data_IF_853525908164
#
_entry.id   IF_853525908164
#
_cell.length_a   1.000
_cell.length_b   1.000
_cell.length_c   1.000
_cell.angle_alpha   90.00
_cell.angle_beta   90.00
_cell.angle_gamma   90.00
#
_symmetry.space_group_name_H-M   'P 1'
#
loop_
_entity.id
_entity.type
_entity.pdbx_description
1 polymer ?
#
# COMPACT_ATOMS: atom_id res chain seq x y z
N UNK A 1 6.70 -23.58 5.11
CA UNK A 1 6.00 -23.24 3.67
C UNK A 1 5.55 -21.76 3.90
N UNK A 2 5.72 -20.89 3.66
CA UNK A 2 5.45 -19.21 3.48
C UNK A 2 3.92 -19.78 3.17
N UNK A 3 2.80 -19.22 3.85
CA UNK A 3 1.59 -19.38 2.85
C UNK A 3 1.51 -18.39 1.67
N UNK A 4 0.85 -19.02 0.86
CA UNK A 4 -0.19 -18.21 -0.37
C UNK A 4 0.45 -16.92 -0.37
N UNK A 5 1.42 -16.01 -0.54
CA UNK A 5 1.85 -14.95 -0.83
C UNK A 5 1.02 -13.98 0.52
N UNK A 6 0.84 -14.42 1.50
CA UNK A 6 0.45 -13.56 2.67
C UNK A 6 -1.01 -13.54 2.26
N UNK A 7 -2.37 -14.30 1.75
CA UNK A 7 -3.63 -14.41 2.05
C UNK A 7 -3.40 -14.85 3.25
N UNK A 8 -2.59 -16.04 3.72
CA UNK A 8 -2.82 -16.83 5.44
C UNK A 8 -1.60 -15.80 6.26
N UNK A 9 -2.13 -15.35 7.42
CA UNK A 9 -1.31 -14.48 8.34
C UNK A 9 -0.58 -15.78 8.75
N UNK A 10 0.78 -15.77 9.47
CA UNK A 10 1.24 -17.16 9.41
C UNK A 10 1.82 -16.31 11.05
N UNK A 11 1.55 -17.15 12.63
CA UNK A 11 1.73 -16.70 14.00
C UNK A 11 3.07 -15.73 14.03
N UNK A 12 4.26 -15.97 13.61
CA UNK A 12 5.54 -15.20 13.32
C UNK A 12 5.61 -14.68 12.08
N UNK A 13 4.89 -14.54 11.42
CA UNK A 13 4.90 -13.69 10.14
C UNK A 13 3.98 -12.73 9.91
N UNK A 14 4.77 -11.72 8.92
CA UNK A 14 4.26 -10.40 8.83
C UNK A 14 3.76 -10.86 7.22
N UNK A 15 2.57 -10.03 7.02
CA UNK A 15 1.90 -9.84 5.75
C UNK A 15 2.20 -8.59 5.11
N UNK A 16 2.90 -8.38 4.02
CA UNK A 16 3.62 -7.45 3.34
C UNK A 16 2.99 -7.27 2.11
N UNK A 17 1.91 -5.90 1.44
CA UNK A 17 1.59 -5.74 0.28
C UNK A 17 2.85 -4.67 -0.77
N UNK A 18 2.59 -5.29 -1.49
CA UNK A 18 3.35 -4.43 -2.73
C UNK A 18 2.67 -3.43 -3.53
N UNK A 19 2.78 -1.90 -3.32
CA UNK A 19 2.10 -1.29 -4.21
C UNK A 19 2.87 -1.33 -5.72
N UNK A 20 1.94 -1.57 -7.05
CA UNK A 20 2.64 -0.60 -8.25
C UNK A 20 1.72 0.37 -8.66
N UNK A 21 1.89 1.71 -8.62
CA UNK A 21 1.23 2.87 -8.79
C UNK A 21 1.80 3.60 -9.92
N UNK A 22 1.41 3.90 -10.69
CA UNK A 22 1.32 5.08 -11.50
C UNK A 22 2.52 6.38 -10.98
N UNK A 23 3.34 6.44 -11.99
CA UNK A 23 4.13 7.47 -11.30
C UNK A 23 3.44 8.99 -11.63
N UNK A 24 3.01 10.01 -10.42
CA UNK A 24 1.94 10.66 -10.69
C UNK A 24 3.32 12.15 -11.66
N UNK A 25 2.20 12.94 -12.15
CA UNK A 25 2.50 14.08 -12.57
C UNK A 25 2.08 15.82 -11.69
N UNK A 26 3.24 15.94 -11.05
CA UNK A 26 3.20 17.12 -9.83
C UNK A 26 3.71 18.16 -10.49
N UNK A 27 2.52 19.14 -10.92
CA UNK A 27 3.15 20.22 -11.65
C UNK A 27 3.27 21.71 -10.30
N UNK A 28 1.94 21.14 -9.16
CA UNK A 28 1.33 22.24 -7.96
C UNK A 28 1.64 21.66 -6.74
N UNK A 29 1.47 22.35 -5.86
CA UNK A 29 1.32 22.15 -4.36
C UNK A 29 0.27 21.42 -4.18
N UNK A 30 -1.51 21.94 -4.98
CA UNK A 30 -2.77 20.97 -5.39
C UNK A 30 -2.49 19.76 -5.69
N UNK A 31 -1.82 19.75 -6.72
CA UNK A 31 -1.23 18.35 -7.34
C UNK A 31 -0.72 16.80 -6.14
N UNK A 32 0.60 17.36 -5.77
CA UNK A 32 0.86 16.46 -4.58
C UNK A 32 -0.04 16.50 -3.11
N UNK A 33 -0.91 17.53 -2.61
CA UNK A 33 -1.68 17.17 -1.96
C UNK A 33 -2.64 15.88 -2.52
N UNK A 34 -3.44 16.01 -3.87
CA UNK A 34 -3.93 14.92 -4.39
C UNK A 34 -3.34 13.81 -4.41
N UNK A 35 -1.84 13.68 -5.02
CA UNK A 35 -1.72 12.39 -4.35
C UNK A 35 -1.04 11.45 -3.21
N UNK A 36 -0.70 12.73 -1.97
CA UNK A 36 -1.17 12.40 -0.74
C UNK A 36 -2.28 11.46 -0.45
N UNK A 37 -3.65 12.26 -0.61
CA UNK A 37 -4.66 11.63 -0.50
C UNK A 37 -4.50 10.11 -1.09
N UNK A 38 -4.34 10.62 -2.52
CA UNK A 38 -4.48 9.00 -3.25
C UNK A 38 -3.64 7.77 -2.48
N UNK A 39 -2.50 7.73 -1.96
CA UNK A 39 -1.93 7.29 -0.91
C UNK A 39 -2.49 6.95 -0.16
N UNK A 40 -3.02 7.86 1.06
CA UNK A 40 -4.07 7.62 2.15
C UNK A 40 -5.13 6.77 1.89
N UNK A 41 -5.70 6.81 0.66
CA UNK A 41 -6.77 6.39 0.27
C UNK A 41 -6.83 4.39 -0.35
N UNK A 42 -5.76 4.13 -0.75
CA UNK A 42 -4.97 3.11 -0.83
C UNK A 42 -4.23 2.66 0.23
N UNK A 43 -3.83 2.89 1.03
CA UNK A 43 -3.30 1.96 2.35
C UNK A 43 -4.84 1.97 3.29
N UNK A 44 -5.99 2.34 3.46
CA UNK A 44 -7.22 2.57 3.77
C UNK A 44 -8.20 1.33 3.00
N UNK A 45 -7.53 1.75 2.02
CA UNK A 45 -8.10 -0.01 1.19
C UNK A 45 -7.33 -1.79 1.48
N UNK A 46 -6.31 -1.24 1.17
CA UNK A 46 -4.90 -2.44 1.77
C UNK A 46 -5.67 -3.36 2.86
N UNK A 47 -5.89 -2.63 4.10
CA UNK A 47 -5.98 -2.92 5.11
C UNK A 47 -7.51 -3.39 5.38
N UNK A 48 -8.61 -2.46 4.82
CA UNK A 48 -10.25 -3.11 4.44
C UNK A 48 -10.50 -4.40 3.62
N UNK A 49 -9.70 -4.54 2.52
CA UNK A 49 -9.64 -5.64 1.55
C UNK A 49 -8.88 -6.98 2.27
N UNK A 50 -7.75 -6.70 3.31
CA UNK A 50 -6.95 -7.77 3.95
C UNK A 50 -6.72 -7.27 5.43
N UNK A 51 -7.86 -7.15 5.98
CA UNK A 51 -7.44 -7.00 7.78
C UNK A 51 -6.26 -7.51 8.49
N UNK A 52 -5.59 -8.51 7.96
CA UNK A 52 -4.59 -9.36 8.10
C UNK A 52 -3.08 -8.26 7.76
N UNK A 53 -2.92 -7.46 6.89
CA UNK A 53 -2.12 -6.74 6.12
C UNK A 53 -1.25 -5.74 7.59
N UNK A 54 0.17 -5.72 7.55
CA UNK A 54 0.94 -5.58 8.26
C UNK A 54 1.64 -4.03 7.88
N UNK A 55 1.98 -4.46 6.51
CA UNK A 55 2.97 -3.46 6.23
C UNK A 55 2.50 -3.35 4.63
N UNK A 56 2.47 -1.69 3.95
CA UNK A 56 2.05 -1.71 2.89
C UNK A 56 3.33 -0.78 2.13
N UNK A 57 4.08 -0.91 1.01
CA UNK A 57 4.91 -0.42 0.65
C UNK A 57 4.73 0.25 -0.43
N UNK A 58 4.96 1.74 -0.99
CA UNK A 58 5.07 2.39 -1.69
C UNK A 58 6.06 2.54 -2.71
N UNK A 59 6.30 2.83 -3.75
CA UNK A 59 7.96 3.04 -4.91
C UNK A 59 7.94 4.41 -4.27
N UNK A 60 9.01 4.57 -4.61
CA UNK A 60 9.66 6.04 -4.66
C UNK A 60 9.07 7.11 -5.90
N UNK A 61 8.47 8.36 -5.34
CA UNK A 61 7.68 9.58 -6.03
C UNK A 61 6.30 8.93 -6.29
N UNK A 62 5.85 7.84 -5.14
CA UNK A 62 4.28 7.83 -5.11
C UNK A 62 3.70 9.12 -4.74
#
# INVERSE_FOLDING_TARGET
MSGLGGLNKAPDGVVIGLVQIQNPVVVTKEDLARQTDRVCALVAKARRNLATMDLVVFPEYS
#
